data_IF_828088166785
#
_entry.id   IF_828088166785
#
_cell.length_a   1.000
_cell.length_b   1.000
_cell.length_c   1.000
_cell.angle_alpha   90.00
_cell.angle_beta   90.00
_cell.angle_gamma   90.00
#
_symmetry.space_group_name_H-M   'P 1'
#
loop_
_entity.id
_entity.type
_entity.pdbx_description
1 polymer ?
#
# COMPACT_ATOMS: atom_id res chain seq x y z
N UNK A 1 17.74 -17.86 -12.88
CA UNK A 1 16.43 -17.59 -12.42
C UNK A 1 15.77 -16.19 -11.18
N UNK A 2 17.22 -16.94 -10.31
CA UNK A 2 16.91 -16.26 -8.96
C UNK A 2 16.99 -14.51 -9.75
N UNK A 3 18.19 -14.33 -10.19
CA UNK A 3 18.24 -12.74 -10.50
C UNK A 3 17.32 -11.93 -11.43
N UNK A 4 16.65 -12.65 -12.62
CA UNK A 4 15.65 -11.76 -13.22
C UNK A 4 14.38 -11.74 -12.61
N UNK A 5 14.43 -12.48 -11.24
CA UNK A 5 12.52 -12.77 -10.36
C UNK A 5 13.11 -11.19 -9.40
N UNK A 6 14.73 -11.08 -9.41
CA UNK A 6 14.81 -9.99 -7.88
C UNK A 6 15.00 -8.95 -9.51
N UNK A 7 15.49 -8.62 -10.43
CA UNK A 7 15.24 -7.03 -11.14
C UNK A 7 13.82 -7.13 -11.35
N UNK A 8 13.00 -7.81 -11.76
CA UNK A 8 11.69 -7.95 -12.06
C UNK A 8 10.77 -7.34 -11.16
N UNK A 9 11.03 -7.90 -9.77
CA UNK A 9 10.40 -7.29 -8.90
C UNK A 9 10.83 -6.35 -8.27
N UNK A 10 12.12 -5.62 -8.36
CA UNK A 10 12.61 -3.90 -8.11
C UNK A 10 11.88 -3.05 -9.09
N UNK A 11 11.70 -3.52 -10.65
CA UNK A 11 11.15 -2.80 -11.43
C UNK A 11 9.94 -2.19 -10.91
N UNK A 12 8.83 -3.51 -10.81
CA UNK A 12 7.65 -3.59 -10.20
C UNK A 12 7.05 -2.82 -9.38
N UNK A 13 8.31 -2.53 -8.29
CA UNK A 13 7.70 -2.10 -7.06
C UNK A 13 8.07 -0.65 -7.47
N UNK A 14 9.49 0.09 -8.34
CA UNK A 14 9.23 1.10 -8.28
C UNK A 14 8.54 2.20 -9.32
N UNK A 15 7.15 0.91 -9.83
CA UNK A 15 6.50 1.76 -10.27
C UNK A 15 4.79 1.86 -9.84
N UNK A 16 4.95 1.20 -8.89
CA UNK A 16 3.46 1.41 -7.81
C UNK A 16 3.76 2.32 -6.44
N UNK A 17 2.70 3.20 -6.18
CA UNK A 17 2.61 4.12 -5.32
C UNK A 17 2.99 2.93 -4.02
N UNK A 18 3.58 3.20 -3.03
CA UNK A 18 4.23 3.02 -1.61
C UNK A 18 3.24 2.52 -1.14
N UNK A 19 1.95 3.45 -0.95
CA UNK A 19 0.87 3.32 -0.07
C UNK A 19 0.05 2.05 -0.18
N UNK A 20 0.08 1.27 -2.18
CA UNK A 20 -0.63 0.80 -2.54
C UNK A 20 0.54 -0.70 -2.45
N UNK A 21 1.43 -0.81 -1.90
CA UNK A 21 2.30 -1.73 -2.04
C UNK A 21 1.81 -2.63 -0.97
N UNK A 22 1.65 -2.09 0.34
CA UNK A 22 1.54 -3.03 1.48
C UNK A 22 -0.15 -3.32 1.26
N UNK A 23 -0.96 -2.32 1.13
CA UNK A 23 -2.78 -2.52 0.95
C UNK A 23 -2.75 -4.02 0.08
N UNK A 24 -1.86 -3.87 -1.00
CA UNK A 24 -2.17 -5.15 -2.31
C UNK A 24 -1.20 -5.87 -2.43
N UNK A 25 -0.26 -6.14 -1.22
CA UNK A 25 0.78 -7.65 -1.21
C UNK A 25 0.10 -8.65 -1.93
N UNK A 26 -1.19 -9.09 -2.31
CA UNK A 26 -1.69 -10.53 -2.76
C UNK A 26 -1.97 -9.31 -4.31
N UNK A 27 -2.09 -8.54 -4.88
CA UNK A 27 -1.64 -8.09 -6.15
C UNK A 27 -0.88 -8.02 -6.78
N UNK A 28 0.37 -7.27 -5.79
CA UNK A 28 1.84 -7.44 -6.23
C UNK A 28 2.28 -8.62 -6.45
N UNK A 29 1.79 -10.16 -5.91
CA UNK A 29 2.48 -11.30 -6.03
C UNK A 29 2.19 -11.64 -6.89
N UNK A 30 0.80 -11.36 -7.91
CA UNK A 30 -0.07 -11.46 -8.79
C UNK A 30 0.88 -11.05 -10.34
N UNK A 31 1.30 -9.69 -9.98
CA UNK A 31 1.93 -9.04 -11.19
C UNK A 31 3.00 -9.53 -11.52
N UNK A 32 3.99 -9.98 -10.47
CA UNK A 32 5.36 -10.49 -10.06
C UNK A 32 5.35 -12.06 -10.56
N UNK A 33 4.41 -12.69 -10.39
CA UNK A 33 4.27 -14.13 -11.27
C UNK A 33 4.06 -14.31 -12.37
N UNK A 34 3.18 -13.31 -12.68
CA UNK A 34 2.99 -13.06 -14.02
C UNK A 34 4.06 -12.81 -15.14
N UNK A 35 4.97 -11.46 -14.54
CA UNK A 35 6.37 -11.01 -15.10
C UNK A 35 6.91 -11.83 -15.33
N UNK A 36 7.37 -13.00 -14.06
CA UNK A 36 8.08 -14.31 -14.25
C UNK A 36 8.15 -15.28 -15.16
N UNK A 37 6.75 -15.62 -14.88
CA UNK A 37 6.23 -16.13 -16.28
C UNK A 37 6.25 -15.73 -17.28
N UNK A 38 6.07 -14.32 -18.12
CA UNK A 38 6.59 -14.39 -19.37
C UNK A 38 7.70 -14.01 -19.55
N UNK A 39 8.58 -14.08 -18.47
CA UNK A 39 10.02 -13.91 -18.67
C UNK A 39 10.86 -15.37 -19.05
N UNK A 40 10.27 -16.66 -18.00
CA UNK A 40 10.81 -17.62 -17.81
C UNK A 40 9.75 -19.10 -18.76
N UNK A 41 9.21 -17.96 -19.74
CA UNK A 41 8.46 -19.32 -21.30
C UNK A 41 9.27 -19.60 -22.18
N UNK A 42 10.56 -18.36 -22.26
CA UNK A 42 11.66 -18.32 -23.23
C UNK A 42 12.06 -20.34 -22.42
N UNK A 43 12.40 -20.55 -21.48
CA UNK A 43 13.09 -21.65 -20.57
C UNK A 43 12.25 -23.05 -20.48
N UNK A 44 10.84 -22.61 -20.49
CA UNK A 44 9.88 -23.79 -20.39
C UNK A 44 10.00 -24.04 -18.53
N UNK A 45 9.81 -23.26 -18.43
CA UNK A 45 9.87 -22.82 -16.66
C UNK A 45 8.64 -21.76 -16.40
N UNK A 46 8.02 -22.43 -15.23
CA UNK A 46 6.28 -22.48 -14.97
C UNK A 46 6.85 -21.67 -13.36
N UNK A 47 6.74 -20.50 -12.93
CA UNK A 47 6.26 -20.01 -11.25
C UNK A 47 4.96 -20.25 -10.96
N UNK A 48 4.77 -20.96 -9.49
CA UNK A 48 3.29 -21.36 -9.29
C UNK A 48 2.89 -20.12 -8.27
N UNK A 49 4.01 -20.29 -7.48
CA UNK A 49 3.65 -18.98 -6.21
C UNK A 49 5.35 -18.07 -6.21
N UNK A 50 4.42 -16.75 -5.77
CA UNK A 50 5.74 -15.98 -5.26
C UNK A 50 5.44 -15.18 -3.87
N UNK A 51 6.51 -15.19 -3.02
CA UNK A 51 6.01 -14.51 -1.65
C UNK A 51 7.16 -13.64 -1.30
N UNK A 52 6.86 -12.23 -0.77
CA UNK A 52 7.59 -11.41 -0.39
C UNK A 52 7.31 -11.53 1.00
N UNK A 53 8.46 -12.03 1.60
CA UNK A 53 9.27 -12.32 2.98
C UNK A 53 8.92 -10.70 3.34
N UNK A 54 9.94 -10.32 3.35
CA UNK A 54 10.74 -8.81 3.54
C UNK A 54 10.88 -7.64 2.44
N UNK A 55 10.16 -6.90 2.85
CA UNK A 55 10.30 -5.17 2.14
C UNK A 55 10.87 -4.41 2.85
N UNK A 56 12.51 -3.99 2.72
CA UNK A 56 13.03 -2.68 3.23
C UNK A 56 13.18 -1.89 2.85
N UNK A 57 12.23 -0.57 3.22
CA UNK A 57 11.77 0.66 2.68
C UNK A 57 13.69 1.90 3.38
N UNK A 58 13.72 2.56 2.45
CA UNK A 58 14.61 3.82 2.75
C UNK A 58 14.00 4.38 4.28
N UNK A 59 14.80 4.76 5.11
CA UNK A 59 14.34 5.07 6.20
C UNK A 59 13.56 6.50 6.39
N UNK A 60 13.86 7.37 5.20
CA UNK A 60 13.48 8.84 4.33
C UNK A 60 12.05 8.26 3.76
N UNK A 61 11.69 7.10 3.66
CA UNK A 61 10.50 7.17 2.37
C UNK A 61 9.48 6.15 3.70
N UNK A 62 9.43 5.14 4.70
CA UNK A 62 9.20 5.77 6.10
C UNK A 62 8.83 6.66 6.70
N UNK A 63 9.94 7.63 6.85
CA UNK A 63 8.83 8.33 7.52
C UNK A 63 8.32 9.67 7.42
N UNK A 64 8.21 9.67 5.80
CA UNK A 64 7.33 10.53 4.79
C UNK A 64 5.92 9.88 5.24
N UNK A 65 5.96 8.58 4.76
CA UNK A 65 4.40 7.90 4.86
C UNK A 65 3.88 8.19 6.07
N UNK A 66 4.54 8.02 7.46
CA UNK A 66 4.34 8.49 9.02
C UNK A 66 3.96 9.54 9.14
N UNK A 67 4.34 11.01 8.65
CA UNK A 67 3.64 11.70 8.84
C UNK A 67 2.52 12.34 7.58
N UNK A 68 2.21 11.62 6.44
CA UNK A 68 1.44 11.66 5.58
C UNK A 68 0.04 10.76 6.28
N UNK A 69 0.19 9.77 6.98
CA UNK A 69 -1.04 8.77 7.92
C UNK A 69 -1.10 9.55 9.14
N UNK A 70 -0.46 10.31 9.60
CA UNK A 70 -0.88 10.30 10.59
C UNK A 70 -1.64 12.69 10.24
N UNK A 71 -1.14 13.01 9.20
CA UNK A 71 -1.76 14.23 8.66
C UNK A 71 -3.50 14.04 8.52
N UNK A 72 -3.32 12.39 8.15
CA UNK A 72 -4.32 11.99 7.09
C UNK A 72 -5.57 12.01 8.21
N UNK A 73 -5.20 10.77 9.33
CA UNK A 73 -5.59 10.93 10.36
C UNK A 73 -5.94 12.13 11.19
N UNK A 74 -5.39 12.56 11.71
CA UNK A 74 -5.49 14.42 12.18
C UNK A 74 -6.51 15.21 11.62
N UNK A 75 -6.58 14.96 10.25
CA UNK A 75 -7.52 15.47 9.68
C UNK A 75 -9.22 15.01 9.83
N UNK A 76 -8.96 13.50 9.42
CA UNK A 76 -10.11 13.14 10.09
C UNK A 76 -10.91 13.07 11.38
N UNK A 77 -9.67 12.95 12.42
CA UNK A 77 -10.30 13.32 13.63
C UNK A 77 -11.32 14.80 13.98
N UNK A 78 -10.45 16.03 13.26
CA UNK A 78 -10.93 16.97 13.03
C UNK A 78 -11.78 17.36 12.77
N UNK A 79 -12.52 16.66 11.53
CA UNK A 79 -13.83 16.68 10.90
C UNK A 79 -14.54 15.71 11.86
N UNK A 80 -14.27 14.55 12.42
CA UNK A 80 -15.15 14.22 13.31
C UNK A 80 -15.90 14.79 14.22
N UNK A 81 -14.76 15.78 15.18
CA UNK A 81 -15.46 16.12 16.11
C UNK A 81 -16.07 17.19 15.55
N UNK A 82 -15.73 18.13 14.39
CA UNK A 82 -16.48 19.40 14.37
C UNK A 82 -17.59 18.90 13.58
N UNK A 83 -18.07 17.93 13.49
CA UNK A 83 -19.31 17.26 13.15
C UNK A 83 -19.92 16.57 14.29
N UNK A 84 -19.56 16.22 14.98
CA UNK A 84 -19.64 15.86 16.51
C UNK A 84 -20.17 16.78 17.09
N UNK A 85 -19.53 18.12 17.48
CA UNK A 85 -19.96 19.43 18.37
C UNK A 85 -21.31 20.05 17.28
N UNK A 86 -21.09 20.13 16.13
CA UNK A 86 -22.32 20.68 15.38
C UNK A 86 -23.57 19.67 15.87
N UNK A 87 -23.67 18.16 15.84
CA UNK A 87 -24.84 17.81 15.86
C UNK A 87 -25.00 17.87 17.19
N UNK A 88 -24.27 18.11 18.45
CA UNK A 88 -24.54 18.32 19.69
C UNK A 88 -25.58 19.77 19.84
N UNK A 89 -24.81 20.67 18.82
CA UNK A 89 -25.45 21.40 19.07
C UNK A 89 -27.28 21.85 18.59
N UNK A 90 -27.09 20.91 17.55
CA UNK A 90 -28.69 21.04 17.13
C UNK A 90 -29.53 20.47 17.48
N UNK A 91 -29.04 18.61 18.30
CA UNK A 91 -29.77 18.45 19.53
C UNK A 91 -30.12 19.09 20.62
N UNK A 92 -29.10 19.48 21.19
CA UNK A 92 -29.79 21.04 22.34
C UNK A 92 -30.56 22.12 21.86
N UNK A 93 -31.21 22.89 20.99
CA UNK A 93 -31.65 23.07 20.54
C UNK A 93 -32.83 23.14 20.41
N UNK A 94 -33.04 21.45 19.56
CA UNK A 94 -34.51 20.81 19.50
C UNK A 94 -35.21 19.91 20.49
N UNK A 95 -34.21 20.20 21.94
CA UNK A 95 -34.57 19.28 22.80
C UNK A 95 -34.93 20.10 24.41
N UNK A 96 -35.42 21.38 23.57
CA UNK A 96 -36.54 22.51 24.23
C UNK A 96 -37.67 23.27 23.63
#
# INVERSE_FOLDING_TARGET
VTQLAQTTMRSEIGKIALDTLFRERESLNVGIVEAINKAAKAWGIVCLRYEIRDIRLPAKVQEAMQMQVEAERRKRATVLESEGVREAQINKAEGT
#
